data_IF_252840259858
#
_entry.id   IF_252840259858
#
_cell.length_a   1.000
_cell.length_b   1.000
_cell.length_c   1.000
_cell.angle_alpha   90.00
_cell.angle_beta   90.00
_cell.angle_gamma   90.00
#
_symmetry.space_group_name_H-M   'P 1'
#
loop_
_entity.id
_entity.type
_entity.pdbx_description
1 polymer ?
#
# COMPACT_ATOMS: atom_id res chain seq x y z
N UNK A 1 -14.83 -9.74 12.85
CA UNK A 1 -13.81 -10.48 11.65
C UNK A 1 -13.05 -9.36 11.61
N UNK A 2 -11.91 -10.01 10.99
CA UNK A 2 -10.41 -9.59 10.55
C UNK A 2 -11.03 -8.29 9.09
N UNK A 3 -10.15 -6.53 9.59
CA UNK A 3 -10.74 -6.16 8.27
C UNK A 3 -9.15 -5.81 7.89
N UNK A 4 -8.82 -6.17 7.22
CA UNK A 4 -7.73 -6.40 5.96
C UNK A 4 -7.88 -5.21 4.69
N UNK A 5 -6.86 -4.64 4.52
CA UNK A 5 -7.13 -3.55 3.05
C UNK A 5 -5.97 -3.47 2.34
N UNK A 6 -6.06 -3.38 1.56
CA UNK A 6 -5.22 -3.70 0.18
C UNK A 6 -4.52 -1.91 -0.37
N UNK A 7 -3.10 -1.95 -0.10
CA UNK A 7 -2.69 -0.93 -0.97
C UNK A 7 -1.65 -1.20 -2.47
N UNK A 8 -2.26 -1.07 -3.13
CA UNK A 8 -1.50 -1.28 -4.75
C UNK A 8 -0.78 -0.47 -5.05
N UNK A 9 0.23 -0.59 -5.58
CA UNK A 9 1.54 0.73 -6.81
C UNK A 9 2.58 -0.11 -6.95
N UNK A 10 3.17 0.98 -8.04
CA UNK A 10 4.07 0.64 -8.42
C UNK A 10 5.30 1.08 -7.53
N UNK A 11 4.75 1.34 -6.58
CA UNK A 11 6.34 2.29 -5.39
C UNK A 11 7.62 2.22 -5.61
N UNK A 12 7.98 2.88 -6.75
CA UNK A 12 9.03 3.07 -7.13
C UNK A 12 9.57 4.30 -7.54
N UNK A 13 10.30 4.62 -6.58
CA UNK A 13 10.91 4.43 -5.42
C UNK A 13 9.78 4.30 -4.15
N UNK A 14 9.37 3.88 -2.84
CA UNK A 14 8.67 4.03 -1.94
C UNK A 14 8.58 5.46 -1.35
N UNK A 15 8.18 6.43 -0.90
CA UNK A 15 8.18 7.94 -0.89
C UNK A 15 7.62 8.18 0.89
N UNK A 16 7.85 9.31 1.47
CA UNK A 16 7.53 9.12 3.19
C UNK A 16 5.77 9.44 2.83
N UNK A 17 5.17 9.34 1.46
CA UNK A 17 3.70 9.71 1.53
C UNK A 17 3.02 8.99 1.43
N UNK A 18 3.85 7.54 0.95
CA UNK A 18 3.40 5.81 1.08
C UNK A 18 3.56 5.67 2.44
N UNK A 19 4.62 5.99 2.92
CA UNK A 19 4.36 5.29 4.70
C UNK A 19 3.38 6.06 5.46
N UNK A 20 2.95 7.48 5.23
CA UNK A 20 2.17 8.26 6.06
C UNK A 20 0.84 7.72 5.71
N UNK A 21 0.48 7.32 3.97
CA UNK A 21 -1.14 6.56 4.04
C UNK A 21 -1.07 5.43 4.37
N UNK A 22 0.14 4.36 4.70
CA UNK A 22 0.16 2.83 5.47
C UNK A 22 -0.31 3.22 7.07
N UNK A 23 0.39 4.11 7.82
CA UNK A 23 0.14 4.65 9.12
C UNK A 23 -0.92 5.03 9.01
N UNK A 24 -1.78 5.88 8.76
CA UNK A 24 -3.45 5.90 8.63
C UNK A 24 -4.27 5.36 8.16
N UNK A 25 -3.59 3.94 7.49
CA UNK A 25 -4.82 2.78 6.82
C UNK A 25 -4.88 1.88 8.72
N UNK A 26 -3.66 1.57 8.73
CA UNK A 26 -3.50 1.03 10.41
C UNK A 26 -4.39 1.62 11.02
N UNK A 27 -5.07 2.28 11.32
CA UNK A 27 -5.44 3.08 12.57
C UNK A 27 -7.02 2.61 12.82
N UNK A 28 -7.15 2.29 11.29
CA UNK A 28 -8.59 2.03 10.56
C UNK A 28 -9.15 0.17 10.17
N UNK A 29 -7.74 -0.04 9.69
CA UNK A 29 -7.79 -1.64 9.62
C UNK A 29 -6.68 -2.00 10.71
N UNK A 30 -6.73 -3.44 10.68
CA UNK A 30 -5.77 -4.74 11.65
C UNK A 30 -4.57 -5.08 10.69
N UNK A 31 -4.62 -4.76 9.49
CA UNK A 31 -3.48 -5.27 8.01
C UNK A 31 -3.62 -4.73 6.93
N UNK A 32 -2.89 -3.94 6.84
CA UNK A 32 -2.36 -3.78 5.11
C UNK A 32 -1.35 -4.47 4.48
N UNK A 33 -1.72 -4.85 3.05
CA UNK A 33 -1.70 -5.48 2.20
C UNK A 33 -0.94 -4.42 1.15
N UNK A 34 0.25 -4.92 1.08
CA UNK A 34 1.26 -3.61 -0.14
C UNK A 34 1.22 -4.41 -1.17
N UNK A 35 0.81 -4.39 -2.52
CA UNK A 35 0.81 -5.51 -3.49
C UNK A 35 1.48 -4.50 -4.62
N UNK A 36 2.64 -4.90 -4.75
CA UNK A 36 3.90 -4.06 -5.84
C UNK A 36 3.62 -4.89 -7.03
N UNK A 37 3.12 -3.85 -8.12
CA UNK A 37 2.68 -4.15 -9.82
C UNK A 37 4.45 -4.01 -10.12
N UNK A 38 4.89 -5.34 -10.88
CA UNK A 38 6.10 -5.31 -11.46
C UNK A 38 6.43 -4.29 -12.83
N UNK A 39 5.36 -3.24 -12.73
CA UNK A 39 5.96 -1.81 -13.96
C UNK A 39 5.63 -2.50 -15.37
N UNK A 40 5.46 -3.98 -15.93
CA UNK A 40 5.50 -4.05 -16.90
C UNK A 40 4.26 -3.79 -18.36
N UNK A 41 3.77 -2.48 -17.67
CA UNK A 41 2.94 -1.86 -18.53
C UNK A 41 2.46 -0.89 -18.69
N UNK A 42 3.61 -0.11 -17.91
CA UNK A 42 4.22 1.15 -17.73
C UNK A 42 4.86 1.84 -19.05
N UNK A 43 4.95 1.50 -20.27
CA UNK A 43 5.06 2.27 -21.58
C UNK A 43 3.86 2.44 -22.85
#
# INVERSE_FOLDING_TARGET
>A
MKNNAIYPGTFDPITFGHIDVIKKALKIVDTVVIAISDGDTKN
#
